data_IF_043434262811
#
_entry.id   IF_043434262811
#
_cell.length_a   1.000
_cell.length_b   1.000
_cell.length_c   1.000
_cell.angle_alpha   90.00
_cell.angle_beta   90.00
_cell.angle_gamma   90.00
#
_symmetry.space_group_name_H-M   'P 1'
#
loop_
_entity.id
_entity.type
_entity.pdbx_description
1 polymer ?
#
# COMPACT_ATOMS: atom_id res chain seq x y z
N UNK A 1 4.99 -17.22 -20.44
CA UNK A 1 5.53 -17.41 -18.68
C UNK A 1 5.66 -16.36 -17.69
N UNK A 2 4.34 -16.39 -17.06
CA UNK A 2 4.58 -15.22 -15.85
C UNK A 2 5.05 -15.07 -14.97
N UNK A 3 5.34 -14.33 -14.22
CA UNK A 3 6.26 -14.05 -12.86
C UNK A 3 5.38 -13.30 -12.02
N UNK A 4 4.92 -13.33 -10.90
CA UNK A 4 4.25 -12.53 -10.23
C UNK A 4 3.53 -13.00 -9.36
N UNK A 5 3.06 -11.88 -8.43
CA UNK A 5 1.96 -12.76 -7.60
C UNK A 5 0.82 -12.31 -7.66
N UNK A 6 0.01 -13.86 -7.94
CA UNK A 6 -1.48 -14.24 -8.55
C UNK A 6 -2.18 -13.41 -7.28
N UNK A 7 -1.45 -12.98 -6.39
CA UNK A 7 -2.60 -12.14 -4.62
C UNK A 7 -3.04 -11.11 -5.51
N UNK A 8 -4.12 -10.69 -5.67
CA UNK A 8 -4.73 -9.10 -6.20
C UNK A 8 -5.02 -8.49 -5.16
N UNK A 9 -4.31 -6.79 -5.17
CA UNK A 9 -4.51 -5.73 -4.06
C UNK A 9 -5.01 -4.62 -4.59
N UNK A 10 -6.10 -3.92 -3.58
CA UNK A 10 -6.37 -2.35 -4.28
C UNK A 10 -5.27 -1.94 -3.71
N UNK A 11 -4.13 -0.47 -4.58
CA UNK A 11 -3.68 0.62 -3.71
C UNK A 11 -3.76 1.35 -2.49
N UNK A 12 -5.22 1.37 -2.49
CA UNK A 12 -5.82 2.06 -1.01
C UNK A 12 -5.70 0.99 -0.05
N UNK A 13 -5.69 -0.65 -0.27
CA UNK A 13 -5.15 -1.40 0.95
C UNK A 13 -3.85 -1.25 0.99
N UNK A 14 -3.05 -1.37 -0.19
CA UNK A 14 -1.22 -1.29 0.07
C UNK A 14 -0.75 0.45 0.68
N UNK A 15 -1.08 0.83 0.71
CA UNK A 15 -1.61 2.06 1.21
C UNK A 15 -1.36 1.85 3.47
N UNK A 16 -2.36 1.48 4.04
CA UNK A 16 -2.24 1.01 5.10
C UNK A 16 -1.17 0.60 5.87
N UNK A 17 -0.37 -0.94 5.43
CA UNK A 17 0.63 -1.58 6.15
C UNK A 17 1.55 -0.42 5.69
N UNK A 18 2.10 0.35 4.44
CA UNK A 18 2.92 1.05 4.57
C UNK A 18 3.16 2.25 5.43
N UNK A 19 2.07 3.15 5.85
CA UNK A 19 1.96 4.13 6.76
C UNK A 19 2.65 3.63 8.00
N UNK A 20 1.80 2.32 8.04
CA UNK A 20 2.21 1.50 9.45
C UNK A 20 3.24 1.31 9.77
N UNK A 21 4.11 0.47 8.77
CA UNK A 21 5.23 0.27 9.09
C UNK A 21 6.38 1.26 9.08
N UNK A 22 6.25 2.87 7.96
CA UNK A 22 6.74 3.62 8.32
C UNK A 22 6.80 4.38 9.40
N UNK A 23 6.03 4.14 10.34
CA UNK A 23 5.29 5.13 11.69
C UNK A 23 5.06 6.30 11.61
N UNK A 24 4.61 6.72 10.08
CA UNK A 24 3.81 8.32 10.23
C UNK A 24 2.48 8.22 10.18
N UNK A 25 1.78 8.94 10.44
CA UNK A 25 0.29 9.45 9.99
C UNK A 25 0.53 10.43 9.11
N UNK A 26 0.64 10.10 8.13
CA UNK A 26 0.68 10.75 6.73
C UNK A 26 -0.94 10.43 6.28
N UNK A 27 -1.35 11.71 5.55
CA UNK A 27 -2.61 11.39 5.19
C UNK A 27 -2.62 11.03 3.72
N UNK A 28 -3.76 10.41 3.60
CA UNK A 28 -3.64 9.34 2.02
C UNK A 28 -4.61 10.32 1.48
N UNK A 29 -4.16 10.89 0.13
CA UNK A 29 -4.73 11.60 -1.30
C UNK A 29 -5.05 10.88 -2.25
N UNK A 30 -6.22 11.28 -2.83
CA UNK A 30 -6.76 10.84 -4.12
C UNK A 30 -6.44 11.54 -5.53
N UNK A 31 -5.76 10.99 -6.04
CA UNK A 31 -5.47 11.40 -7.44
C UNK A 31 -5.95 10.81 -8.71
N UNK A 32 -5.99 11.58 -9.96
CA UNK A 32 -6.72 10.95 -11.31
C UNK A 32 -5.74 9.26 -11.58
N UNK A 33 -6.61 8.72 -11.53
CA UNK A 33 -5.70 7.55 -12.49
C UNK A 33 -4.72 8.05 -13.52
N UNK A 34 -3.42 7.58 -14.23
CA UNK A 34 -3.08 7.61 -15.04
C UNK A 34 -3.95 6.86 -16.53
N UNK A 35 -3.69 7.68 -17.60
CA UNK A 35 -4.88 6.71 -18.76
C UNK A 35 -4.39 5.62 -18.96
N UNK A 36 -3.10 5.19 -18.87
CA UNK A 36 -2.49 3.99 -19.10
C UNK A 36 -1.92 3.22 -18.28
N UNK A 37 -2.63 3.01 -16.97
CA UNK A 37 -2.50 2.36 -15.99
C UNK A 37 -3.72 1.41 -16.50
N UNK A 38 -3.15 -0.22 -16.29
CA UNK A 38 -4.42 -0.99 -16.10
C UNK A 38 -5.15 -1.08 -15.03
N UNK A 39 -6.12 -1.18 -14.66
CA UNK A 39 -7.40 -1.13 -13.41
C UNK A 39 -7.15 -2.50 -13.34
N UNK A 40 -6.42 -3.83 -13.23
CA UNK A 40 -6.23 -4.52 -12.77
C UNK A 40 -4.95 -5.45 -12.96
N UNK A 41 -4.44 -5.71 -12.06
CA UNK A 41 -2.86 -6.58 -12.23
C UNK A 41 -3.02 -7.97 -11.46
N UNK A 42 -3.24 -8.92 -12.17
CA UNK A 42 -2.75 -10.46 -11.80
C UNK A 42 -2.45 -11.00 -12.55
N UNK A 43 -1.48 -11.71 -12.20
CA UNK A 43 -0.48 -12.99 -12.87
C UNK A 43 -1.32 -14.05 -12.89
N UNK A 44 -1.45 -14.77 -14.17
CA UNK A 44 -1.67 -16.63 -13.52
C UNK A 44 -0.52 -17.17 -13.79
N UNK A 45 0.16 -17.33 -12.89
CA UNK A 45 1.09 -18.78 -12.35
C UNK A 45 1.29 -19.82 -12.68
N UNK A 46 -0.22 -20.27 -13.83
CA UNK A 46 -0.06 -21.47 -13.31
C UNK A 46 1.30 -22.67 -14.01
N UNK A 47 1.36 -21.86 -15.28
CA UNK A 47 2.65 -22.48 -16.03
C UNK A 47 4.12 -22.33 -15.30
N UNK A 48 4.27 -21.90 -14.56
CA UNK A 48 5.66 -20.93 -13.64
C UNK A 48 5.56 -22.54 -12.48
N UNK A 49 4.11 -22.66 -12.08
CA UNK A 49 3.95 -23.49 -10.51
C UNK A 49 4.40 -25.07 -11.78
N UNK A 50 3.85 -25.33 -12.72
CA UNK A 50 3.69 -26.78 -13.38
C UNK A 50 4.91 -26.82 -13.81
N UNK A 51 5.49 -26.02 -14.95
CA UNK A 51 6.85 -26.30 -15.24
C UNK A 51 8.03 -25.79 -14.45
N UNK A 52 7.97 -25.45 -13.30
CA UNK A 52 9.56 -24.65 -12.66
C UNK A 52 8.92 -25.00 -11.46
N UNK A 53 8.13 -25.46 -10.52
CA UNK A 53 7.73 -25.53 -9.40
C UNK A 53 7.90 -24.38 -8.28
N UNK A 54 7.65 -23.00 -9.83
CA UNK A 54 7.74 -21.79 -8.84
C UNK A 54 6.75 -21.17 -8.02
N UNK A 55 6.98 -20.54 -7.18
CA UNK A 55 6.01 -19.33 -6.74
C UNK A 55 6.50 -18.49 -5.99
N UNK A 56 5.57 -17.42 -5.67
CA UNK A 56 6.22 -15.89 -4.17
C UNK A 56 6.37 -17.05 -3.17
N UNK A 57 6.93 -16.88 -2.62
CA UNK A 57 7.41 -17.00 -0.83
C UNK A 57 7.48 -16.12 -0.20
N UNK A 58 7.75 -14.44 -0.28
CA UNK A 58 7.53 -13.89 0.29
C UNK A 58 6.37 -13.35 0.32
N UNK A 59 5.86 -12.87 1.52
CA UNK A 59 4.62 -12.41 1.93
C UNK A 59 4.74 -10.74 2.07
N UNK A 60 3.64 -10.08 1.90
CA UNK A 60 3.44 -8.34 1.52
C UNK A 60 4.39 -7.89 2.69
N UNK A 61 4.11 -8.17 3.82
CA UNK A 61 4.22 -7.21 5.21
C UNK A 61 6.20 -7.52 4.96
N UNK A 62 6.27 -8.95 5.18
CA UNK A 62 7.92 -8.62 4.73
C UNK A 62 8.98 -8.67 3.70
N UNK A 63 7.98 -8.52 2.51
CA UNK A 63 8.75 -7.35 1.34
C UNK A 63 8.96 -5.75 1.84
N UNK A 64 7.38 -5.38 2.35
CA UNK A 64 7.91 -4.23 2.18
C UNK A 64 8.27 -3.71 3.35
N UNK A 65 8.56 -4.61 4.97
CA UNK A 65 9.64 -4.24 6.01
C UNK A 65 10.87 -4.54 5.40
N UNK A 66 11.83 -5.53 4.73
CA UNK A 66 12.45 -5.74 3.99
C UNK A 66 12.79 -4.33 3.06
N UNK A 67 12.01 -3.52 2.55
CA UNK A 67 12.33 -2.28 1.56
C UNK A 67 11.89 -0.95 2.55
N UNK A 68 11.51 -0.89 3.21
CA UNK A 68 11.56 -0.06 4.14
C UNK A 68 12.72 0.10 5.00
N UNK A 69 13.40 -0.80 5.39
CA UNK A 69 14.39 -1.18 6.27
C UNK A 69 16.06 -0.50 4.96
N UNK A 70 15.54 -1.42 3.57
CA UNK A 70 17.25 -0.76 2.80
C UNK A 70 16.44 0.68 2.42
N UNK A 71 15.44 1.59 2.50
CA UNK A 71 15.38 2.74 2.43
C UNK A 71 15.50 3.64 3.30
N UNK A 72 15.66 3.10 4.53
CA UNK A 72 16.05 3.87 6.01
C UNK A 72 17.39 3.99 6.01
N UNK A 73 18.13 2.90 5.74
CA UNK A 73 19.66 3.07 5.36
C UNK A 73 19.87 4.03 4.30
N UNK A 74 19.78 3.95 3.29
CA UNK A 74 20.01 4.98 1.75
C UNK A 74 19.47 6.20 2.34
N UNK A 75 18.72 6.54 3.16
CA UNK A 75 18.48 7.92 3.90
C UNK A 75 18.76 8.45 5.04
N UNK A 76 19.59 7.86 5.60
CA UNK A 76 20.15 7.55 6.74
C UNK A 76 19.37 7.94 8.27
N UNK A 77 18.16 7.24 7.73
CA UNK A 77 17.08 7.42 9.23
C UNK A 77 17.01 6.34 9.85
N UNK A 78 17.06 6.74 10.88
CA UNK A 78 16.88 5.44 12.28
C UNK A 78 15.34 5.45 12.11
N UNK A 79 15.01 3.78 11.54
CA UNK A 79 13.77 3.50 11.91
C UNK A 79 13.48 3.72 13.41
N UNK A 80 12.24 4.48 14.06
CA UNK A 80 11.68 4.22 15.22
C UNK A 80 11.59 3.28 15.34
N UNK A 81 11.83 2.23 16.93
CA UNK A 81 11.56 1.33 17.82
C UNK A 81 9.90 1.75 18.31
N UNK A 82 8.72 0.99 18.11
CA UNK A 82 7.48 1.29 17.70
C UNK A 82 7.11 2.01 19.42
N UNK A 83 6.48 3.16 19.27
CA UNK A 83 5.83 4.02 20.16
C UNK A 83 4.41 3.15 19.86
N UNK A 84 3.88 2.80 20.42
CA UNK A 84 2.65 2.19 20.40
C UNK A 84 1.68 3.02 20.39
N UNK A 85 1.26 3.78 19.33
CA UNK A 85 0.52 4.20 18.31
C UNK A 85 -1.10 4.13 19.47
N UNK A 86 -1.39 4.74 20.81
CA UNK A 86 -3.05 4.43 20.29
C UNK A 86 -4.10 5.18 19.53
N UNK A 87 -4.96 4.08 19.52
CA UNK A 87 -5.92 3.65 18.73
C UNK A 87 -6.28 5.20 17.89
N UNK A 88 -6.15 5.51 16.67
CA UNK A 88 -6.83 7.25 16.48
C UNK A 88 -7.99 7.01 16.42
N UNK A 89 -9.07 7.96 16.98
CA UNK A 89 -10.15 8.52 16.78
C UNK A 89 -9.85 8.37 15.40
N UNK A 90 -10.93 8.21 14.63
CA UNK A 90 -11.73 8.43 13.60
C UNK A 90 -11.79 10.08 13.08
N UNK A 91 -10.74 10.62 12.26
CA UNK A 91 -11.08 11.42 11.94
C UNK A 91 -12.26 11.98 11.83
N UNK A 92 -13.23 13.07 12.22
CA UNK A 92 -14.43 13.21 11.67
C UNK A 92 -14.74 13.92 10.48
N UNK A 93 -15.40 13.36 9.70
CA UNK A 93 -15.86 13.47 8.52
C UNK A 93 -16.78 15.04 8.21
N UNK A 94 -15.58 16.45 8.06
CA UNK A 94 -16.08 17.42 8.07
C UNK A 94 -17.02 17.08 6.69
N UNK A 95 -18.68 17.49 6.80
CA UNK A 95 -19.80 17.58 6.23
C UNK A 95 -19.10 19.08 5.86
N UNK A 96 -19.01 19.35 4.68
CA UNK A 96 -19.38 20.48 4.20
C UNK A 96 -20.48 21.10 4.03
N UNK A 97 -20.93 21.40 4.66
CA UNK A 97 -22.59 22.36 4.69
C UNK A 97 -22.97 23.54 4.17
N UNK A 98 -24.23 22.70 3.36
CA UNK A 98 -25.34 23.99 2.17
C UNK A 98 -25.38 25.07 2.84
N UNK A 99 -25.05 26.15 1.81
CA UNK A 99 -26.22 27.22 1.71
C UNK A 99 -25.36 28.12 0.79
N UNK A 100 -26.14 29.10 -0.22
CA UNK A 100 -27.28 29.41 -0.69
C UNK A 100 -27.95 29.33 -1.92
N UNK A 101 -28.88 29.40 -2.53
CA UNK A 101 -29.45 29.89 -3.98
C UNK A 101 -29.46 31.32 -4.03
N UNK A 102 -29.64 31.92 -5.01
CA UNK A 102 -29.80 33.40 -5.90
C UNK A 102 -29.06 33.66 -6.59
N UNK A 103 -29.47 33.40 -8.19
CA UNK A 103 -30.84 34.14 -8.72
C UNK A 103 -31.33 33.46 -9.86
#
# INVERSE_FOLDING_TARGET
>A
MNIGNPHEMRVLALAGPVIELCGAGVPISFVPRPPDDPTVRQPDIRLARESLSWEPKTDLRGGLTATIARFAVELGVTLGSHTTHSPLSAPAMRRAATLTRAR
#
